data_IF_847885049306
#
_entry.id   IF_847885049306
#
_cell.length_a   1.000
_cell.length_b   1.000
_cell.length_c   1.000
_cell.angle_alpha   90.00
_cell.angle_beta   90.00
_cell.angle_gamma   90.00
#
_symmetry.space_group_name_H-M   'P 1'
#
loop_
_entity.id
_entity.type
_entity.pdbx_description
1 polymer ?
#
# COMPACT_ATOMS: atom_id res chain seq x y z
N UNK A 1 -16.17 10.00 0.88
CA UNK A 1 -15.57 10.11 -0.06
C UNK A 1 -14.40 9.65 -0.31
N UNK A 2 -13.58 10.86 0.87
CA UNK A 2 -12.21 10.87 0.76
C UNK A 2 -11.22 9.63 1.51
N UNK A 3 -12.20 9.01 2.19
CA UNK A 3 -12.01 7.82 3.44
C UNK A 3 -11.60 6.77 2.81
N UNK A 4 -12.99 6.46 1.75
CA UNK A 4 -12.78 5.16 0.76
C UNK A 4 -11.77 4.80 0.03
N UNK A 5 -11.31 6.05 -0.53
CA UNK A 5 -10.67 6.04 -1.66
C UNK A 5 -9.17 5.71 -1.06
N UNK A 6 -8.61 6.52 0.52
CA UNK A 6 -7.69 6.03 0.75
C UNK A 6 -7.51 4.59 1.34
N UNK A 7 -8.94 4.09 1.98
CA UNK A 7 -8.81 2.23 2.32
C UNK A 7 -8.29 1.60 1.08
N UNK A 8 -8.88 2.07 -0.14
CA UNK A 8 -8.37 1.71 -1.16
C UNK A 8 -7.31 1.78 -1.71
N UNK A 9 -6.87 2.68 -2.03
CA UNK A 9 -4.69 3.19 -1.96
C UNK A 9 -4.51 2.17 -1.20
N UNK A 10 -3.96 2.52 0.11
CA UNK A 10 -3.32 1.57 1.03
C UNK A 10 -3.71 -0.12 0.81
N UNK A 11 -4.63 -0.67 0.19
CA UNK A 11 -4.68 -2.21 0.08
C UNK A 11 -4.09 -2.21 -1.59
N UNK A 12 -4.78 -1.45 -2.51
CA UNK A 12 -3.71 -1.19 -3.75
C UNK A 12 -2.16 -1.22 -3.49
N UNK A 13 -1.57 -0.31 -2.73
CA UNK A 13 -0.47 -0.28 -2.06
C UNK A 13 0.26 -1.63 -1.93
N UNK A 14 -0.14 -2.18 -1.06
CA UNK A 14 0.01 -3.42 -0.15
C UNK A 14 -0.11 -4.89 -1.13
N UNK A 15 -0.89 -4.70 -2.52
CA UNK A 15 -1.09 -5.83 -3.69
C UNK A 15 0.29 -4.96 -3.80
N UNK A 16 0.36 -4.44 -4.41
CA UNK A 16 1.14 -3.70 -5.67
C UNK A 16 2.73 -4.58 -5.14
N UNK A 17 2.92 -4.51 -3.55
CA UNK A 17 4.25 -4.72 -3.10
C UNK A 17 4.29 -5.77 -2.69
N UNK A 18 2.90 -7.09 -2.75
CA UNK A 18 2.98 -8.11 -2.06
C UNK A 18 3.10 -9.22 -3.50
N UNK A 19 3.19 -8.52 -5.01
CA UNK A 19 2.93 -9.39 -6.55
C UNK A 19 4.55 -8.99 -6.55
N UNK A 20 5.52 -8.56 -5.94
CA UNK A 20 7.00 -8.15 -5.98
C UNK A 20 7.65 -8.92 -5.49
N UNK A 21 8.54 -10.42 -6.25
CA UNK A 21 9.51 -11.25 -5.37
C UNK A 21 10.44 -10.88 -4.08
N UNK A 22 10.79 -9.67 -3.98
CA UNK A 22 11.23 -8.99 -2.97
C UNK A 22 10.08 -8.34 -2.29
N UNK A 23 9.01 -7.81 -2.08
CA UNK A 23 8.22 -7.54 -1.79
C UNK A 23 8.43 -6.27 -1.55
N UNK A 24 9.38 -5.12 -2.22
CA UNK A 24 9.65 -4.07 -2.41
C UNK A 24 9.01 -3.06 -3.89
N UNK A 25 8.97 -1.95 -3.49
CA UNK A 25 8.90 -1.03 -4.59
C UNK A 25 8.61 0.19 -4.37
N UNK A 26 9.23 1.49 -5.22
CA UNK A 26 9.66 2.56 -4.96
C UNK A 26 7.90 3.40 -5.39
N UNK A 27 7.55 4.29 -4.58
CA UNK A 27 6.76 5.30 -4.01
C UNK A 27 6.32 6.20 -5.60
N UNK A 28 7.28 6.04 -6.54
CA UNK A 28 6.99 6.67 -7.98
C UNK A 28 5.80 5.42 -8.76
N UNK A 29 6.83 3.86 -8.85
CA UNK A 29 6.35 3.01 -9.16
C UNK A 29 4.63 2.56 -8.73
N UNK A 30 4.12 2.75 -7.34
CA UNK A 30 3.25 2.61 -6.17
C UNK A 30 1.99 3.64 -7.08
N UNK A 31 2.68 4.94 -6.63
CA UNK A 31 1.89 6.10 -7.65
C UNK A 31 1.46 5.85 -9.33
N UNK A 32 1.94 5.01 -10.14
CA UNK A 32 1.33 4.54 -10.99
C UNK A 32 0.40 3.22 -10.99
N UNK A 33 0.80 2.76 -10.29
CA UNK A 33 -0.12 1.49 -9.86
C UNK A 33 -1.41 2.34 -9.36
N UNK A 34 -1.89 3.27 -8.69
CA UNK A 34 -2.64 3.78 -8.41
C UNK A 34 -3.09 4.31 -9.32
N UNK A 35 -2.34 5.10 -9.99
CA UNK A 35 -3.30 5.67 -11.69
C UNK A 35 -4.03 4.65 -12.15
N UNK A 36 -3.56 3.57 -12.48
CA UNK A 36 -4.03 2.61 -13.10
C UNK A 36 -5.74 2.12 -12.48
N UNK A 37 -5.91 2.18 -11.01
CA UNK A 37 -7.41 2.33 -10.58
C UNK A 37 -8.34 3.28 -10.26
N UNK A 38 -7.77 4.30 -11.01
CA UNK A 38 -8.42 5.59 -11.08
C UNK A 38 -8.00 7.02 -9.64
N UNK A 39 -6.87 6.43 -9.55
CA UNK A 39 -6.63 7.41 -8.17
C UNK A 39 -5.46 7.88 -8.41
N UNK A 40 -5.60 9.12 -9.40
CA UNK A 40 -4.31 9.71 -9.88
C UNK A 40 -3.89 11.06 -8.55
N UNK A 41 -3.15 10.70 -7.45
CA UNK A 41 -3.04 11.56 -6.70
C UNK A 41 -1.11 12.30 -6.56
N UNK A 42 -0.85 13.40 -6.50
CA UNK A 42 0.53 13.95 -6.10
C UNK A 42 1.21 12.97 -4.96
N UNK A 43 2.61 13.25 -5.82
CA UNK A 43 3.30 12.17 -4.97
C UNK A 43 3.51 12.67 -3.27
N UNK A 44 3.88 13.32 -2.91
CA UNK A 44 3.31 13.98 -1.44
C UNK A 44 1.90 13.40 -0.79
N UNK A 45 0.89 12.62 -1.43
CA UNK A 45 -0.26 12.37 -0.39
C UNK A 45 0.15 10.86 -0.60
N UNK A 46 0.65 9.86 -1.63
CA UNK A 46 1.13 8.67 -1.38
C UNK A 46 2.35 8.48 -0.65
N UNK A 47 3.03 9.74 -0.35
CA UNK A 47 3.84 9.31 0.57
C UNK A 47 3.35 9.64 2.05
N UNK A 48 2.33 10.40 2.27
CA UNK A 48 1.58 10.38 3.62
C UNK A 48 0.67 9.09 3.88
N UNK A 49 0.37 8.39 2.79
CA UNK A 49 -0.49 7.10 2.82
C UNK A 49 0.79 6.00 3.36
N UNK A 50 1.70 6.14 2.35
CA UNK A 50 2.88 4.65 2.78
C UNK A 50 3.53 5.14 4.67
N UNK A 51 3.73 6.33 5.21
CA UNK A 51 3.67 7.11 6.41
C UNK A 51 2.67 6.38 7.51
N UNK A 52 1.27 6.84 6.90
CA UNK A 52 0.06 6.14 7.86
C UNK A 52 -0.02 4.17 7.87
N UNK A 53 0.70 3.49 6.80
CA UNK A 53 1.18 2.51 6.60
C UNK A 53 2.28 1.81 7.62
N UNK A 54 3.11 2.53 7.85
CA UNK A 54 4.00 2.24 8.63
C UNK A 54 4.10 2.46 10.07
N UNK A 55 2.99 3.40 10.46
CA UNK A 55 2.63 3.83 11.49
C UNK A 55 1.97 2.41 12.11
N UNK A 56 0.65 2.04 11.29
CA UNK A 56 0.34 0.65 11.51
C UNK A 56 0.98 -0.96 11.20
N UNK A 57 2.52 -0.65 11.26
CA UNK A 57 3.02 -1.70 11.06
C UNK A 57 2.90 -2.54 9.54
N UNK A 58 2.32 -1.92 8.22
CA UNK A 58 1.95 -2.66 7.51
C UNK A 58 2.99 -2.67 6.60
N UNK A 59 4.15 -1.79 6.64
CA UNK A 59 5.68 -1.46 5.74
C UNK A 59 6.25 -1.19 6.52
N UNK A 60 7.88 -1.30 5.86
CA UNK A 60 8.83 -0.11 5.98
C UNK A 60 9.14 0.24 5.27
N UNK A 61 10.03 1.53 5.24
CA UNK A 61 10.26 2.27 4.57
C UNK A 61 11.72 3.12 4.15
N UNK A 62 12.49 3.14 3.62
CA UNK A 62 13.85 3.92 3.35
C UNK A 62 13.85 5.09 2.23
N UNK A 63 14.52 6.21 2.93
CA UNK A 63 14.55 7.28 1.86
C UNK A 63 15.11 6.90 0.92
N UNK A 64 14.90 7.23 -0.35
CA UNK A 64 16.12 7.05 -1.45
C UNK A 64 15.80 8.01 -2.49
N UNK A 65 16.42 9.12 -1.34
CA UNK A 65 16.56 10.69 -2.54
C UNK A 65 15.46 11.65 -2.64
N UNK A 66 14.29 11.35 -3.73
CA UNK A 66 13.17 12.26 -3.56
C UNK A 66 11.93 11.18 -3.38
N UNK A 67 12.16 9.92 -3.54
CA UNK A 67 11.03 8.51 -3.59
C UNK A 67 11.46 7.57 -2.03
N UNK A 68 10.54 7.50 -2.00
CA UNK A 68 10.64 6.34 -0.67
C UNK A 68 10.41 4.81 -1.26
N UNK A 69 11.10 4.04 -0.50
CA UNK A 69 11.31 2.71 -0.80
C UNK A 69 10.72 1.99 -0.11
N UNK A 70 9.38 1.26 -0.12
CA UNK A 70 8.56 0.60 0.62
C UNK A 70 8.82 -1.01 0.70
N UNK A 71 8.74 -1.37 1.84
CA UNK A 71 8.84 -3.06 1.41
C UNK A 71 7.67 -3.64 2.39
N UNK A 72 6.84 -4.86 2.03
CA UNK A 72 5.86 -5.42 2.76
C UNK A 72 6.75 -6.07 4.07
N UNK A 73 5.79 -6.02 5.39
CA UNK A 73 6.16 -6.64 6.03
C UNK A 73 5.32 -8.02 6.84
N UNK A 74 5.32 -8.71 7.55
CA UNK A 74 4.75 -10.13 7.98
C UNK A 74 3.72 -9.71 8.32
N UNK A 75 2.87 -8.61 8.87
CA UNK A 75 1.69 -8.14 9.36
C UNK A 75 0.63 -7.34 7.64
N UNK A 76 1.72 -6.38 7.05
CA UNK A 76 0.73 -6.48 5.50
C UNK A 76 0.61 -7.25 4.63
N UNK A 77 1.58 -8.33 4.67
CA UNK A 77 0.75 -9.69 4.28
C UNK A 77 -0.05 -10.42 4.89
N UNK A 78 -0.13 -10.81 6.04
CA UNK A 78 -1.56 -11.17 6.82
C UNK A 78 -2.62 -10.24 6.17
N UNK A 79 -2.34 -9.29 6.54
CA UNK A 79 -3.53 -8.57 5.98
C UNK A 79 -4.39 -8.71 4.30
N UNK A 80 -2.74 -8.73 3.38
CA UNK A 80 -3.27 -9.52 2.29
C UNK A 80 -3.98 -10.90 2.21
N UNK A 81 -3.38 -11.67 3.00
CA UNK A 81 -3.91 -13.32 2.93
C UNK A 81 -5.18 -13.18 4.17
N UNK A 82 -5.91 -12.16 4.82
CA UNK A 82 -7.05 -12.02 5.27
C UNK A 82 -6.94 -12.52 6.66
N UNK A 83 -6.11 -12.74 7.00
CA UNK A 83 -5.37 -13.18 9.01
C UNK A 83 -5.62 -12.19 9.64
N UNK A 84 -5.05 -10.90 9.37
CA UNK A 84 -5.56 -9.93 10.05
C UNK A 84 -6.43 -8.71 9.07
N UNK A 85 -6.83 -8.00 9.73
CA UNK A 85 -7.43 -6.77 9.43
C UNK A 85 -6.60 -5.79 9.94
N UNK A 86 -6.00 -4.77 9.21
CA UNK A 86 -5.81 -3.35 9.52
C UNK A 86 -6.45 -1.95 9.13
N UNK A 87 -6.64 -1.24 10.43
CA UNK A 87 -7.56 -0.64 10.39
C UNK A 87 -7.02 0.30 9.38
N UNK A 88 -8.35 0.97 8.81
CA UNK A 88 -7.92 2.04 7.69
C UNK A 88 -7.51 1.67 6.40
N UNK A 89 -7.42 0.30 6.74
CA UNK A 89 -6.93 -0.37 5.02
C UNK A 89 -8.34 -1.21 4.80
N UNK A 90 -8.88 -1.38 3.22
CA UNK A 90 -9.52 -1.91 2.60
C UNK A 90 -9.17 -3.42 2.93
N UNK A 91 -10.37 -4.17 3.25
CA UNK A 91 -9.89 -5.94 3.61
C UNK A 91 -9.77 -6.03 1.52
N UNK A 92 -8.85 -6.97 1.50
CA UNK A 92 -9.04 -7.97 0.40
C UNK A 92 -10.52 -8.67 0.01
N UNK A 93 -10.80 -8.16 -1.28
CA UNK A 93 -11.68 -9.74 -1.52
C UNK A 93 -11.41 -11.09 -1.28
N UNK A 94 -12.66 -12.21 -1.15
CA UNK A 94 -12.14 -13.11 -1.21
C UNK A 94 -11.98 -13.58 -2.48
N UNK A 95 -10.62 -14.32 -2.84
CA UNK A 95 -10.96 -15.54 -3.71
C UNK A 95 -11.78 -16.10 -4.05
N UNK A 96 -12.17 -16.41 -5.19
CA UNK A 96 -13.73 -16.49 -5.98
C UNK A 96 -12.90 -18.46 -5.46
N UNK A 97 -13.85 -19.26 -5.00
CA UNK A 97 -13.77 -20.28 -4.96
C UNK A 97 -13.59 -21.65 -5.89
#
# INVERSE_FOLDING_TARGET
MDRIIREEARLIILRALGEQIDERLNSELLRVSLETFGIARPRAWVHGELAYLTEMGAVTLVDAGSVKVATLTETGRRHLDRTVAIEGVKRPSRPEA
#
